data_IF_670274533490
#
_entry.id   IF_670274533490
#
_cell.length_a   1.000
_cell.length_b   1.000
_cell.length_c   1.000
_cell.angle_alpha   90.00
_cell.angle_beta   90.00
_cell.angle_gamma   90.00
#
_symmetry.space_group_name_H-M   'P 1'
#
loop_
_entity.id
_entity.type
_entity.pdbx_description
1 polymer ?
#
# COMPACT_ATOMS: atom_id res chain seq x y z
N UNK A 1 -6.35 18.51 -3.65
CA UNK A 1 -6.60 17.45 -4.23
C UNK A 1 -5.47 16.74 -4.18
N UNK A 2 -5.79 15.16 -4.11
CA UNK A 2 -4.43 14.67 -3.74
C UNK A 2 -4.78 13.83 -5.25
N UNK A 3 -3.49 13.58 -5.76
CA UNK A 3 -3.34 13.02 -7.28
C UNK A 3 -1.73 11.94 -7.35
N UNK A 4 -2.13 10.62 -7.03
CA UNK A 4 -0.86 9.72 -6.90
C UNK A 4 -1.09 8.93 -7.95
N UNK A 5 0.38 8.08 -8.56
CA UNK A 5 0.32 7.19 -9.44
C UNK A 5 0.90 6.15 -8.57
N UNK A 6 0.07 5.11 -8.77
CA UNK A 6 0.34 3.31 -8.31
C UNK A 6 1.68 2.92 -8.68
N UNK A 7 2.40 3.12 -9.70
CA UNK A 7 3.70 2.29 -10.37
C UNK A 7 4.66 3.45 -9.24
N UNK A 8 4.58 4.65 -8.94
CA UNK A 8 5.42 5.84 -8.74
C UNK A 8 5.34 5.88 -7.01
N UNK A 9 3.94 5.54 -6.30
CA UNK A 9 4.50 5.22 -5.08
C UNK A 9 4.93 3.99 -4.75
N UNK A 10 4.46 2.88 -5.22
CA UNK A 10 5.25 1.51 -5.23
C UNK A 10 6.67 1.34 -5.27
N UNK A 11 7.55 2.33 -5.51
CA UNK A 11 9.37 2.57 -5.60
C UNK A 11 9.41 3.74 -4.50
N UNK A 12 8.15 3.98 -3.55
CA UNK A 12 8.66 4.61 -2.45
C UNK A 12 8.90 3.24 -1.04
N UNK A 13 8.96 4.43 -0.03
CA UNK A 13 8.23 3.71 1.69
C UNK A 13 7.01 3.42 1.50
N UNK A 14 6.31 4.33 0.83
CA UNK A 14 5.09 3.70 0.58
C UNK A 14 4.54 2.60 0.31
N UNK A 15 5.42 1.73 -0.26
CA UNK A 15 4.91 0.08 -0.68
C UNK A 15 5.91 -0.42 0.70
N UNK A 16 4.90 -1.03 1.50
CA UNK A 16 5.16 -2.18 2.82
C UNK A 16 4.53 -3.73 2.34
N UNK A 17 5.94 -4.31 2.68
CA UNK A 17 5.81 -5.73 2.39
C UNK A 17 5.73 -6.57 3.60
N UNK A 18 4.60 -7.60 3.40
CA UNK A 18 4.89 -8.65 5.03
C UNK A 18 6.24 -9.17 5.13
N UNK A 19 6.53 -9.42 6.11
CA UNK A 19 7.20 -9.99 7.05
C UNK A 19 7.42 -11.26 6.50
N UNK A 20 6.04 -12.02 6.39
CA UNK A 20 5.91 -13.56 5.92
C UNK A 20 6.01 -13.59 4.60
N UNK A 21 6.30 -12.50 4.04
CA UNK A 21 6.32 -12.49 2.44
C UNK A 21 4.99 -12.98 2.13
N UNK A 22 4.11 -12.83 2.72
CA UNK A 22 2.54 -13.38 1.81
C UNK A 22 1.58 -12.21 0.82
N UNK A 23 2.32 -10.68 1.19
CA UNK A 23 1.28 -9.68 0.23
C UNK A 23 2.40 -8.19 0.40
N UNK A 24 2.07 -7.88 -0.35
CA UNK A 24 2.42 -6.49 -0.35
C UNK A 24 1.32 -5.13 -0.31
N UNK A 25 2.08 -4.23 0.01
CA UNK A 25 0.34 -2.77 0.21
C UNK A 25 0.85 -1.58 -0.35
N UNK A 26 0.83 -1.34 -1.60
CA UNK A 26 1.14 0.44 -1.68
C UNK A 26 0.04 1.09 -0.93
N UNK A 27 0.35 1.68 0.47
CA UNK A 27 -0.27 2.55 0.61
C UNK A 27 -0.53 4.12 0.49
N UNK A 28 -1.34 4.38 -0.18
CA UNK A 28 -2.35 5.63 -0.93
C UNK A 28 -3.03 7.40 -0.46
N UNK A 29 -3.32 6.32 0.88
CA UNK A 29 -3.63 7.80 1.95
C UNK A 29 -3.19 7.08 2.81
N UNK A 30 -3.03 7.85 3.95
CA UNK A 30 -1.98 8.22 5.53
C UNK A 30 -2.71 8.73 6.16
N UNK A 31 -2.29 8.85 7.29
CA UNK A 31 -2.75 10.02 8.11
C UNK A 31 -2.58 11.12 8.16
N UNK A 32 -1.36 11.41 7.17
CA UNK A 32 -0.48 12.93 7.58
C UNK A 32 -1.51 13.56 6.21
N UNK A 33 -2.00 12.40 5.39
CA UNK A 33 -2.87 13.21 4.59
C UNK A 33 -4.24 13.90 4.63
N UNK A 34 -4.62 13.55 6.26
CA UNK A 34 -5.63 13.93 6.87
C UNK A 34 -7.24 13.85 5.98
N UNK A 35 -7.37 13.02 5.04
CA UNK A 35 -8.68 12.36 5.01
C UNK A 35 -9.63 11.66 5.62
N UNK A 36 -9.12 11.13 7.07
CA UNK A 36 -10.31 10.69 7.56
C UNK A 36 -10.58 9.08 7.77
N UNK A 37 -9.46 8.70 6.88
CA UNK A 37 -8.89 7.03 6.76
C UNK A 37 -8.40 7.09 5.67
N UNK A 38 -7.58 5.62 5.88
CA UNK A 38 -6.36 5.15 4.89
C UNK A 38 -6.85 4.22 3.96
N UNK A 39 -6.56 4.72 3.05
CA UNK A 39 -6.30 3.65 1.50
C UNK A 39 -5.27 2.96 0.83
N UNK A 40 -5.42 1.82 0.94
CA UNK A 40 -4.19 1.39 0.21
C UNK A 40 -4.41 -0.15 -0.90
N UNK A 41 -3.80 0.08 -1.68
CA UNK A 41 -4.01 -1.20 -2.96
C UNK A 41 -2.75 -2.49 -2.53
N UNK A 42 -3.57 -3.28 -2.01
CA UNK A 42 -2.84 -4.79 -1.09
C UNK A 42 -2.87 -5.62 -2.04
N UNK A 43 -1.78 -6.42 -2.97
CA UNK A 43 -1.49 -7.76 -3.56
C UNK A 43 -1.07 -8.63 -2.56
N UNK A 44 -2.09 -9.42 -2.40
CA UNK A 44 -1.86 -11.32 -2.19
C UNK A 44 -1.11 -11.76 -2.64
N UNK A 45 -0.11 -12.85 -2.49
CA UNK A 45 -0.04 -13.71 -3.56
C UNK A 45 -0.40 -14.85 -3.13
N UNK A 46 -0.05 -15.68 -4.62
CA UNK A 46 -1.32 -16.97 -4.83
C UNK A 46 -0.22 -18.19 -3.60
N UNK A 47 -1.23 -18.68 -2.88
CA UNK A 47 -1.12 -19.59 -2.04
C UNK A 47 -0.86 -19.77 -0.60
N UNK A 48 -0.84 -18.17 -0.36
CA UNK A 48 -0.52 -17.92 1.10
C UNK A 48 -1.81 -17.57 1.87
N UNK A 49 -1.62 -17.50 2.92
CA UNK A 49 -2.33 -17.67 4.03
C UNK A 49 -1.85 -16.20 4.91
N UNK A 50 -2.90 -15.48 4.71
CA UNK A 50 -2.59 -14.29 5.82
C UNK A 50 -3.78 -14.01 7.22
#
# INVERSE_FOLDING_TARGET
MIVRNLEEARKTDRLVTAENGNWDSTRLVLANDNAGFSFHITRIFPGTET
#
